data_IF_104348577913
#
_entry.id   IF_104348577913
#
_cell.length_a   1.000
_cell.length_b   1.000
_cell.length_c   1.000
_cell.angle_alpha   90.00
_cell.angle_beta   90.00
_cell.angle_gamma   90.00
#
_symmetry.space_group_name_H-M   'P 1'
#
loop_
_entity.id
_entity.type
_entity.pdbx_description
1 polymer ?
#
# COMPACT_ATOMS: atom_id res chain seq x y z
N UNK A 1 -2.68 36.10 22.13
CA UNK A 1 -1.44 36.20 20.51
C UNK A 1 -2.29 34.38 20.09
N UNK A 2 -3.69 34.57 19.36
CA UNK A 2 -3.84 33.69 18.43
C UNK A 2 -3.39 33.49 17.07
N UNK A 3 -2.65 33.15 16.88
CA UNK A 3 -1.80 32.82 15.77
C UNK A 3 -2.98 31.82 14.94
N UNK A 4 -3.75 31.94 13.61
CA UNK A 4 -4.10 31.26 13.22
C UNK A 4 -3.28 30.14 12.18
N UNK A 5 -2.51 29.07 13.31
CA UNK A 5 -2.30 27.86 13.24
C UNK A 5 -2.92 26.97 11.48
N UNK A 6 -3.86 27.67 11.27
CA UNK A 6 -4.72 27.22 10.18
C UNK A 6 -4.23 26.83 8.65
N UNK A 7 -4.01 25.69 7.77
CA UNK A 7 -3.35 25.54 6.60
C UNK A 7 -4.39 26.39 5.48
N UNK A 8 -4.16 26.99 4.76
CA UNK A 8 -4.94 26.94 3.81
C UNK A 8 -5.80 25.78 3.08
N UNK A 9 -7.11 26.21 2.88
CA UNK A 9 -7.71 25.52 2.02
C UNK A 9 -6.75 24.86 0.91
N UNK A 10 -6.32 25.41 0.00
CA UNK A 10 -5.08 25.03 -1.05
C UNK A 10 -4.04 23.98 -0.53
N UNK A 11 -3.67 24.41 0.59
CA UNK A 11 -2.83 23.92 1.33
C UNK A 11 -3.16 22.26 1.48
N UNK A 12 -4.61 22.20 2.05
CA UNK A 12 -4.98 20.91 2.59
C UNK A 12 -5.30 19.98 1.59
N UNK A 13 -5.65 20.55 0.51
CA UNK A 13 -6.04 19.76 -1.07
C UNK A 13 -4.62 19.98 -1.54
N UNK A 14 -3.55 20.13 -2.08
CA UNK A 14 -2.71 19.95 -2.05
C UNK A 14 -1.59 18.62 -1.23
N UNK A 15 -1.42 18.70 -0.55
CA UNK A 15 -0.85 17.89 0.68
C UNK A 15 -1.83 16.82 0.32
N UNK A 16 -3.14 16.46 0.71
CA UNK A 16 -4.51 15.25 0.31
C UNK A 16 -4.02 15.19 -1.25
N UNK A 17 -4.12 15.50 -2.23
CA UNK A 17 -3.87 15.25 -3.60
C UNK A 17 -2.18 14.73 -3.52
N UNK A 18 -1.20 15.05 -3.08
CA UNK A 18 -0.29 14.56 -2.98
C UNK A 18 -0.21 12.88 -2.45
N UNK A 19 -0.68 13.05 -1.06
CA UNK A 19 -0.49 11.95 -0.29
C UNK A 19 -1.78 10.44 -1.28
N UNK A 20 -2.66 11.12 -1.96
CA UNK A 20 -3.47 10.13 -2.57
C UNK A 20 -2.21 9.67 -3.93
N UNK A 21 -1.72 10.79 -4.59
CA UNK A 21 -0.58 10.58 -5.49
C UNK A 21 0.15 9.57 -4.75
N UNK A 22 0.81 9.63 -3.90
CA UNK A 22 1.81 8.68 -3.16
C UNK A 22 1.21 6.89 -2.95
N UNK A 23 0.18 6.94 -2.67
CA UNK A 23 -0.72 5.53 -2.71
C UNK A 23 -1.23 5.45 -3.59
N UNK A 24 -1.44 5.93 -4.90
CA UNK A 24 -1.87 5.44 -6.20
C UNK A 24 -1.34 4.77 -7.19
N UNK A 25 -0.88 3.77 -6.91
CA UNK A 25 0.08 3.68 -7.81
C UNK A 25 -0.47 2.31 -8.73
N UNK A 26 0.84 1.07 -9.22
CA UNK A 26 0.59 0.05 -9.69
C UNK A 26 -0.44 -0.73 -9.23
N UNK A 27 -0.45 -1.17 -7.67
CA UNK A 27 -0.71 -1.93 -7.52
C UNK A 27 -2.33 -1.65 -7.22
N UNK A 28 -3.04 -0.24 -6.73
CA UNK A 28 -4.16 0.30 -6.99
C UNK A 28 -4.90 0.46 -8.07
N UNK A 29 -4.29 0.07 -8.94
CA UNK A 29 -4.91 0.16 -10.67
C UNK A 29 -5.11 -1.61 -11.01
N UNK A 30 -4.34 -2.63 -10.53
CA UNK A 30 -4.61 -3.83 -10.67
C UNK A 30 -4.89 -5.07 -9.94
N UNK A 31 -4.81 -4.63 -8.38
CA UNK A 31 -5.63 -5.62 -7.76
C UNK A 31 -7.03 -4.82 -7.35
N UNK A 32 -7.33 -4.24 -7.92
CA UNK A 32 -8.96 -3.89 -7.84
C UNK A 32 -9.69 -4.26 -8.93
N UNK A 33 -9.06 -4.41 -10.41
CA UNK A 33 -9.56 -4.78 -11.74
C UNK A 33 -9.63 -6.14 -11.54
N UNK A 34 -8.36 -7.00 -11.38
CA UNK A 34 -8.41 -8.29 -10.82
C UNK A 34 -9.46 -9.12 -9.90
N UNK A 35 -9.38 -8.53 -8.83
CA UNK A 35 -10.61 -8.38 -6.98
C UNK A 35 -12.07 -8.96 -8.15
N UNK A 36 -12.16 -7.87 -9.00
CA UNK A 36 -13.27 -7.58 -9.68
C UNK A 36 -14.00 -8.51 -10.58
N UNK A 37 -13.04 -9.31 -11.74
CA UNK A 37 -12.66 -9.99 -12.19
C UNK A 37 -13.35 -11.25 -11.63
N UNK A 38 -12.79 -12.18 -10.37
CA UNK A 38 -13.01 -12.82 -9.35
C UNK A 38 -14.20 -13.03 -8.80
N UNK A 39 -14.46 -11.93 -8.17
CA UNK A 39 -15.89 -11.72 -7.25
C UNK A 39 -17.32 -11.82 -8.40
N UNK A 40 -16.97 -11.18 -9.29
CA UNK A 40 -17.98 -11.28 -10.54
C UNK A 40 -19.42 -10.43 -9.76
N UNK A 41 -20.27 -11.27 -9.74
CA UNK A 41 -21.47 -10.63 -8.73
C UNK A 41 -21.35 -10.42 -7.56
N UNK A 42 -20.37 -10.63 -6.51
CA UNK A 42 -19.96 -10.87 -5.30
C UNK A 42 -19.03 -9.53 -4.92
N UNK A 43 -18.57 -8.73 -6.22
CA UNK A 43 -17.53 -7.88 -6.17
C UNK A 43 -17.60 -6.75 -4.96
N UNK A 44 -19.37 -6.33 -4.67
CA UNK A 44 -19.99 -5.47 -3.45
C UNK A 44 -19.16 -5.93 -2.18
N UNK A 45 -19.24 -7.09 -1.88
CA UNK A 45 -19.09 -8.37 -0.68
C UNK A 45 -16.83 -7.98 -0.46
N UNK A 46 -16.78 -8.59 -1.69
CA UNK A 46 -15.44 -8.87 -1.86
C UNK A 46 -14.47 -6.89 -1.79
N UNK A 47 -15.15 -6.28 -2.27
CA UNK A 47 -14.85 -4.45 -2.08
C UNK A 47 -15.03 -3.84 -0.77
N UNK A 48 -16.34 -4.20 0.10
CA UNK A 48 -15.71 -4.35 1.27
C UNK A 48 -14.73 -4.53 2.06
N UNK A 49 -13.83 -5.77 2.33
CA UNK A 49 -12.99 -6.52 2.62
C UNK A 49 -11.89 -5.29 2.32
N UNK A 50 -11.75 -5.43 0.71
CA UNK A 50 -10.43 -4.82 0.17
C UNK A 50 -11.07 -2.68 0.67
N UNK A 51 -11.76 -2.52 0.83
CA UNK A 51 -11.41 -1.32 1.26
C UNK A 51 -11.03 -0.92 2.37
N UNK A 52 -11.42 -2.00 3.69
CA UNK A 52 -11.16 -1.97 4.97
C UNK A 52 -9.06 -1.97 5.01
N UNK A 53 -8.80 -3.00 4.05
CA UNK A 53 -7.30 -2.65 3.64
C UNK A 53 -6.17 -1.99 2.99
N UNK A 54 -7.57 -1.71 2.20
CA UNK A 54 -6.70 -0.77 1.06
C UNK A 54 -6.84 0.44 1.21
N UNK A 55 -7.85 1.20 1.84
CA UNK A 55 -8.47 2.46 2.30
C UNK A 55 -8.40 3.07 3.88
N UNK A 56 -9.02 1.65 4.77
CA UNK A 56 -9.27 2.33 6.10
C UNK A 56 -7.66 2.02 6.90
N UNK A 57 -7.16 0.88 6.95
CA UNK A 57 -5.88 0.68 7.33
C UNK A 57 -4.61 1.67 7.00
N UNK A 58 -4.50 2.09 5.46
CA UNK A 58 -3.84 3.50 5.19
C UNK A 58 -4.31 4.38 6.14
N UNK A 59 -5.29 4.79 5.88
CA UNK A 59 -5.73 5.85 7.31
C UNK A 59 -5.23 5.54 8.49
N UNK A 60 -5.42 4.73 9.13
CA UNK A 60 -5.55 4.11 10.18
C UNK A 60 -4.02 4.44 10.58
N UNK A 61 -2.85 4.20 9.47
CA UNK A 61 -1.55 3.97 9.53
C UNK A 61 -1.42 5.59 9.41
N UNK A 62 -1.60 6.53 8.69
CA UNK A 62 -1.36 8.28 9.12
C UNK A 62 -1.56 8.49 10.21
N UNK A 63 -2.87 8.56 10.61
CA UNK A 63 -3.49 8.69 12.22
C UNK A 63 -2.11 8.13 13.31
N UNK A 64 -2.00 6.80 12.91
CA UNK A 64 -1.36 6.41 13.76
C UNK A 64 0.23 7.16 14.37
N UNK A 65 1.06 7.48 13.09
CA UNK A 65 1.93 8.05 12.81
C UNK A 65 1.85 9.70 13.59
N UNK A 66 0.57 10.06 12.83
CA UNK A 66 0.44 11.53 13.79
C UNK A 66 0.21 11.31 15.27
N UNK A 67 -0.76 11.07 15.76
CA UNK A 67 -1.25 10.24 17.06
C UNK A 67 -0.23 10.30 18.06
N UNK A 68 1.00 8.99 17.64
CA UNK A 68 1.84 8.46 18.19
C UNK A 68 2.69 9.85 18.77
N UNK A 69 3.16 10.59 18.25
CA UNK A 69 4.01 11.59 17.90
C UNK A 69 5.51 11.04 17.86
N UNK A 70 5.80 9.97 17.60
CA UNK A 70 7.03 9.42 16.71
C UNK A 70 7.78 10.05 15.64
N UNK A 71 9.02 10.25 15.56
CA UNK A 71 9.77 10.82 14.70
C UNK A 71 9.62 10.28 13.52
N UNK A 72 9.80 8.48 13.53
CA UNK A 72 9.53 7.47 12.13
C UNK A 72 8.80 6.23 12.64
N UNK A 73 8.49 5.47 11.97
CA UNK A 73 8.48 4.19 12.15
C UNK A 73 9.09 3.55 12.97
N UNK A 74 10.50 3.39 13.18
CA UNK A 74 11.32 2.59 13.79
C UNK A 74 11.17 3.03 15.61
N UNK A 75 11.00 4.34 16.27
CA UNK A 75 10.38 4.60 17.10
C UNK A 75 9.24 4.53 17.45
N UNK A 76 8.33 3.85 16.30
CA UNK A 76 7.24 3.51 16.86
C UNK A 76 7.24 1.60 17.05
N UNK A 77 7.60 1.30 16.13
CA UNK A 77 8.35 -0.12 16.73
C UNK A 77 8.81 -0.50 17.75
N UNK A 78 9.72 0.50 17.72
CA UNK A 78 10.83 0.04 18.94
C UNK A 78 10.34 0.39 20.59
N UNK A 79 9.40 0.74 20.71
CA UNK A 79 7.96 0.67 21.88
C UNK A 79 7.99 -0.80 22.14
N UNK A 80 8.04 -2.13 21.38
CA UNK A 80 7.95 -3.26 21.48
C UNK A 80 9.49 -3.64 22.24
N UNK A 81 10.42 -3.22 21.65
CA UNK A 81 11.84 -3.32 21.20
C UNK A 81 12.79 -3.01 20.52
N UNK A 82 13.65 -2.14 20.86
CA UNK A 82 15.00 -1.46 19.99
C UNK A 82 15.17 -2.74 18.69
N UNK A 83 15.52 -3.55 18.99
CA UNK A 83 15.77 -4.65 17.64
C UNK A 83 15.20 -4.80 16.96
N UNK A 84 13.74 -4.65 17.50
CA UNK A 84 12.43 -5.14 16.76
C UNK A 84 12.06 -4.45 15.90
N UNK A 85 12.32 -2.82 16.64
CA UNK A 85 12.23 -1.55 16.07
C UNK A 85 12.99 -1.23 14.11
N UNK A 86 13.87 -1.72 14.20
CA UNK A 86 14.82 -1.39 13.65
C UNK A 86 14.85 -2.81 12.62
N UNK A 87 15.09 -3.57 12.98
CA UNK A 87 14.57 -5.37 11.92
C UNK A 87 13.27 -4.46 11.08
N UNK A 88 12.01 -4.63 12.19
CA UNK A 88 11.02 -4.36 11.23
C UNK A 88 10.69 -3.20 9.98
N UNK A 89 11.44 -2.07 10.60
CA UNK A 89 11.26 -0.92 9.86
C UNK A 89 12.50 -1.20 8.80
N UNK A 90 13.87 -1.76 8.85
CA UNK A 90 14.41 -1.89 7.25
C UNK A 90 13.94 -3.16 6.89
N UNK A 91 13.24 -4.25 7.13
CA UNK A 91 12.01 -5.06 5.99
C UNK A 91 11.10 -4.14 5.47
N UNK A 92 10.17 -3.37 6.28
CA UNK A 92 9.59 -2.53 5.55
C UNK A 92 9.76 -1.60 4.56
N UNK A 93 11.01 -0.64 4.52
CA UNK A 93 11.06 0.22 3.91
C UNK A 93 12.23 -0.75 2.86
N UNK A 94 12.49 -1.62 3.03
CA UNK A 94 12.90 -2.91 1.59
C UNK A 94 11.62 -3.65 1.36
N UNK A 95 11.06 -3.62 1.58
CA UNK A 95 9.92 -4.29 1.02
C UNK A 95 8.87 -3.31 -0.07
N UNK A 96 8.84 -2.01 0.66
CA UNK A 96 7.90 -1.18 0.20
C UNK A 96 8.95 -0.63 -1.10
N UNK A 97 10.20 -0.29 -0.85
CA UNK A 97 11.38 -0.27 -1.47
C UNK A 97 11.58 -0.87 -2.71
N UNK A 98 13.56 -1.00 -2.82
CA UNK A 98 13.70 -1.87 -4.02
C UNK A 98 13.29 -2.69 -4.24
N UNK A 99 12.79 -4.22 -3.02
CA UNK A 99 12.33 -5.23 -3.72
C UNK A 99 11.16 -5.21 -4.21
N UNK A 100 9.93 -5.03 -3.90
CA UNK A 100 8.57 -5.42 -4.33
C UNK A 100 7.53 -3.78 -5.05
N UNK A 101 7.66 -2.78 -4.23
CA UNK A 101 6.30 -1.53 -4.97
C UNK A 101 7.13 -1.09 -5.75
N UNK A 102 8.57 -0.20 -5.63
CA UNK A 102 8.74 0.14 -6.43
C UNK A 102 9.42 -0.69 -7.94
N UNK A 103 9.87 -1.74 -7.84
CA UNK A 103 10.17 -2.17 -9.42
C UNK A 103 8.66 -2.63 -9.72
N UNK A 104 7.93 -2.97 -8.90
CA UNK A 104 6.24 -2.73 -9.64
C UNK A 104 5.99 -1.61 -9.96
N UNK A 105 5.89 -0.66 -9.82
CA UNK A 105 5.62 0.65 -10.72
C UNK A 105 6.06 0.18 -12.54
N UNK A 106 7.64 0.45 -12.26
CA UNK A 106 7.43 0.23 -13.38
C UNK A 106 7.52 -0.93 -14.72
N UNK A 107 7.30 -1.95 -14.07
CA UNK A 107 6.97 -3.02 -14.60
C UNK A 107 5.04 -3.14 -15.06
N UNK A 108 4.32 -3.19 -14.15
CA UNK A 108 3.21 -2.11 -14.56
C UNK A 108 3.12 -1.42 -15.88
N UNK A 109 3.53 -0.25 -15.55
CA UNK A 109 3.93 0.80 -16.12
C UNK A 109 3.91 0.06 -17.49
N UNK A 110 4.98 -0.30 -17.76
CA UNK A 110 5.48 -1.29 -19.25
C UNK A 110 4.32 -1.97 -19.53
N UNK A 111 3.81 -3.24 -18.97
CA UNK A 111 2.83 -4.26 -18.90
C UNK A 111 1.49 -3.35 -19.63
N UNK A 112 1.18 -2.01 -19.37
CA UNK A 112 0.07 -1.70 -19.38
C UNK A 112 -0.09 -0.22 -20.66
N UNK A 113 1.21 0.36 -20.28
CA UNK A 113 1.19 1.77 -21.00
C UNK A 113 2.30 1.16 -22.68
N UNK A 114 3.31 0.47 -22.56
CA UNK A 114 4.11 0.24 -23.88
C UNK A 114 3.89 -1.26 -24.46
N UNK A 115 3.38 -2.06 -23.65
CA UNK A 115 3.20 -3.53 -24.55
C UNK A 115 2.49 -3.68 -25.25
N UNK A 116 1.48 -2.89 -25.28
CA UNK A 116 -0.02 -3.22 -26.18
C UNK A 116 0.48 -2.65 -27.65
N UNK A 117 1.00 -1.42 -27.77
CA UNK A 117 1.39 -0.59 -28.71
C UNK A 117 2.78 -1.40 -29.22
N UNK A 118 3.73 -2.47 -28.79
CA UNK A 118 4.59 -3.04 -29.57
C UNK A 118 4.19 -4.71 -30.65
N UNK A 119 3.06 -4.56 -30.71
CA UNK A 119 2.59 -6.15 -30.83
C UNK A 119 3.03 -6.09 -32.37
N UNK A 120 3.82 -7.41 -32.56
CA UNK A 120 4.26 -7.92 -33.86
C UNK A 120 5.48 -7.55 -33.56
N UNK A 121 6.46 -6.24 -32.18
CA UNK A 121 7.88 -6.32 -32.36
C UNK A 121 8.21 -8.14 -32.08
N UNK A 122 9.76 -8.49 -32.16
CA UNK A 122 10.25 -9.54 -31.70
C UNK A 122 11.36 -8.91 -30.67
N UNK A 123 11.35 -7.60 -30.60
CA UNK A 123 12.40 -7.25 -29.15
C UNK A 123 11.97 -6.74 -28.59
N UNK A 124 12.33 -7.34 -27.49
CA UNK A 124 11.94 -7.25 -25.88
C UNK A 124 12.48 -5.46 -25.47
N UNK A 125 10.99 -5.17 -25.64
CA UNK A 125 11.81 -3.24 -25.38
C UNK A 125 11.55 -2.81 -23.73
N UNK A 126 11.30 -4.14 -22.31
CA UNK A 126 11.50 -4.02 -21.68
C UNK A 126 12.70 -3.64 -20.29
N UNK A 127 13.76 -4.10 -20.92
CA UNK A 127 14.67 -3.47 -20.15
C UNK A 127 14.95 -1.87 -20.63
N UNK A 128 14.72 -1.54 -21.54
CA UNK A 128 15.12 -0.32 -22.42
C UNK A 128 13.53 0.78 -21.82
N UNK A 129 12.55 0.18 -21.34
CA UNK A 129 11.86 1.31 -21.25
C UNK A 129 12.16 1.24 -19.03
N UNK A 130 12.19 0.11 -18.59
CA UNK A 130 12.64 0.31 -17.23
C UNK A 130 13.55 1.22 -16.99
N UNK A 131 14.41 1.59 -17.86
CA UNK A 131 16.00 2.51 -17.63
C UNK A 131 15.81 3.21 -17.97
N UNK A 132 14.29 3.92 -18.97
CA UNK A 132 14.19 5.45 -18.97
C UNK A 132 13.45 5.52 -17.66
N UNK A 133 12.43 4.80 -17.21
CA UNK A 133 11.52 5.03 -16.76
C UNK A 133 12.11 5.49 -14.74
N UNK A 134 13.07 4.07 -14.75
CA UNK A 134 13.80 4.61 -13.01
C UNK A 134 15.03 5.28 -13.39
N UNK A 135 15.43 5.99 -14.57
CA UNK A 135 16.06 6.96 -14.63
C UNK A 135 15.48 8.44 -14.52
N UNK A 136 14.18 8.44 -14.95
CA UNK A 136 13.14 9.77 -15.04
C UNK A 136 12.81 9.67 -13.23
N UNK A 137 12.52 8.31 -12.78
CA UNK A 137 12.24 8.32 -11.36
C UNK A 137 13.24 8.78 -10.24
N UNK A 138 14.41 8.43 -10.16
CA UNK A 138 15.72 9.08 -9.89
C UNK A 138 16.00 10.39 -9.97
N UNK A 139 16.11 10.86 -11.26
CA UNK A 139 16.56 12.54 -11.18
C UNK A 139 15.29 13.52 -10.62
N UNK A 140 13.57 13.02 -11.00
CA UNK A 140 12.65 13.77 -10.01
C UNK A 140 13.05 13.19 -8.55
N UNK A 141 13.41 12.10 -8.20
CA UNK A 141 14.03 12.06 -6.34
C UNK A 141 14.47 12.74 -5.85
N UNK A 142 15.82 13.11 -6.79
CA UNK A 142 17.23 14.18 -5.91
C UNK A 142 16.85 14.82 -5.38
N UNK A 143 15.61 15.78 -5.40
CA UNK A 143 15.07 16.86 -4.90
C UNK A 143 13.86 16.52 -4.59
N UNK A 144 13.83 16.07 -3.12
CA UNK A 144 12.62 15.41 -2.23
C UNK A 144 12.21 16.55 -1.89
N UNK A 145 12.30 18.14 -1.77
CA UNK A 145 11.74 19.28 -1.57
C UNK A 145 10.75 19.70 -2.29
N UNK A 146 10.51 19.17 -3.56
CA UNK A 146 9.85 19.45 -4.68
C UNK A 146 8.29 18.65 -4.97
N UNK A 147 8.08 17.65 -3.71
CA UNK A 147 7.71 16.76 -3.72
C UNK A 147 5.95 16.98 -4.30
N UNK A 148 5.96 17.83 -3.36
CA UNK A 148 4.29 18.85 -3.13
C UNK A 148 3.96 18.86 -3.92
N UNK A 149 4.67 20.08 -4.83
CA UNK A 149 4.67 21.02 -5.65
C UNK A 149 4.51 20.30 -7.23
N UNK A 150 5.67 18.82 -7.21
CA UNK A 150 5.76 18.39 -8.34
C UNK A 150 4.52 17.24 -8.92
N UNK A 151 4.08 16.57 -7.55
CA UNK A 151 2.96 15.65 -7.37
C UNK A 151 1.50 16.36 -6.84
N UNK A 152 1.43 17.02 -6.14
CA UNK A 152 0.46 17.43 -5.52
C UNK A 152 -0.27 18.44 -6.63
N UNK A 153 0.26 19.14 -7.25
CA UNK A 153 -0.20 20.34 -7.73
C UNK A 153 -0.59 20.17 -9.45
N UNK A 154 0.42 19.03 -9.68
CA UNK A 154 0.59 18.91 -11.13
C UNK A 154 0.13 17.71 -11.86
N UNK A 155 0.72 16.45 -11.16
CA UNK A 155 0.68 14.81 -11.49
C UNK A 155 -0.77 14.65 -11.29
N UNK A 156 -0.92 14.82 -9.70
CA UNK A 156 -2.75 14.22 -9.33
C UNK A 156 -3.85 14.98 -10.15
N UNK A 157 -4.22 16.34 -10.23
CA UNK A 157 -4.88 16.71 -11.02
C UNK A 157 -5.03 16.13 -12.47
N UNK A 158 -4.07 16.20 -13.55
CA UNK A 158 -4.05 15.44 -14.21
C UNK A 158 -4.40 13.71 -14.50
N UNK A 159 -3.98 13.06 -13.33
CA UNK A 159 -4.18 11.40 -13.34
C UNK A 159 -6.11 11.82 -12.75
N UNK A 160 -6.24 12.49 -11.76
CA UNK A 160 -7.75 12.46 -11.29
C UNK A 160 -8.74 12.91 -12.70
N UNK A 161 -8.11 13.78 -13.54
CA UNK A 161 -9.67 14.14 -14.73
C UNK A 161 -8.93 13.05 -15.38
N UNK A 162 -7.93 12.28 -16.07
CA UNK A 162 -7.95 11.16 -16.89
C UNK A 162 -8.95 9.80 -16.53
N UNK A 163 -8.68 9.81 -14.97
CA UNK A 163 -9.00 8.59 -14.22
C UNK A 163 -11.04 9.24 -14.45
N UNK A 164 -11.18 10.44 -14.29
CA UNK A 164 -12.99 10.42 -13.96
C UNK A 164 -13.35 10.56 -15.62
N UNK A 165 -12.42 10.57 -16.57
CA UNK A 165 -13.25 10.63 -17.86
C UNK A 165 -13.50 8.88 -18.11
N UNK A 166 -12.52 8.18 -17.84
CA UNK A 166 -12.70 6.78 -17.62
C UNK A 166 -14.03 6.08 -16.75
N UNK A 167 -13.53 6.68 -15.80
CA UNK A 167 -15.02 6.03 -15.01
C UNK A 167 -16.44 6.83 -15.89
N UNK A 168 -16.91 8.29 -16.06
CA UNK A 168 -17.65 8.13 -16.65
C UNK A 168 -18.67 7.90 -18.34
N UNK A 169 -17.04 7.48 -18.54
CA UNK A 169 -17.52 6.94 -20.21
C UNK A 169 -18.03 5.13 -19.70
N UNK A 170 -17.51 4.64 -19.01
CA UNK A 170 -17.62 3.07 -18.14
C UNK A 170 -19.28 3.23 -18.01
N UNK A 171 -19.92 4.08 -17.32
CA UNK A 171 -20.76 4.35 -16.50
C UNK A 171 -22.04 4.10 -17.77
N UNK A 172 -21.68 5.28 -19.06
CA UNK A 172 -22.11 5.28 -19.86
C UNK A 172 -22.61 3.98 -21.07
N UNK A 173 -21.45 3.32 -20.95
CA UNK A 173 -21.02 2.39 -22.02
C UNK A 173 -20.87 0.99 -21.10
N UNK A 174 -21.67 0.03 -20.45
CA UNK A 174 -21.53 -1.08 -19.73
C UNK A 174 -20.59 -1.89 -20.22
N UNK A 175 -19.67 -2.70 -19.98
CA UNK A 175 -19.05 -3.79 -20.42
C UNK A 175 -19.87 -4.74 -20.65
N UNK A 176 -20.37 -5.32 -20.01
CA UNK A 176 -21.24 -7.01 -20.06
C UNK A 176 -21.42 -6.71 -18.19
N UNK A 177 -22.44 -8.09 -18.27
CA UNK A 177 -22.64 -8.44 -16.92
C UNK A 177 -21.89 -8.74 -16.02
N UNK A 178 -22.00 -8.78 -15.08
CA UNK A 178 -21.10 -9.65 -13.44
C UNK A 178 -21.51 -10.93 -13.50
N UNK A 179 -20.55 -11.24 -13.93
CA UNK A 179 -19.75 -12.68 -14.04
C UNK A 179 -20.30 -13.61 -13.25
N UNK A 180 -20.29 -14.97 -13.07
CA UNK A 180 -20.10 -15.57 -12.05
C UNK A 180 -19.46 -15.93 -10.80
N UNK A 181 -19.11 -15.68 -9.64
CA UNK A 181 -18.07 -15.42 -8.72
C UNK A 181 -16.69 -16.80 -9.11
N UNK A 182 -15.46 -16.76 -9.06
CA UNK A 182 -14.89 -17.85 -8.31
C UNK A 182 -14.76 -18.31 -7.35
N UNK A 183 -14.51 -19.98 -6.65
CA UNK A 183 -14.62 -20.36 -5.68
C UNK A 183 -13.85 -19.57 -4.23
N UNK A 184 -13.06 -18.58 -4.59
CA UNK A 184 -12.36 -18.12 -3.78
C UNK A 184 -13.80 -16.75 -3.16
N UNK A 185 -14.48 -16.37 -3.96
CA UNK A 185 -15.25 -15.30 -3.82
C UNK A 185 -16.83 -16.07 -3.61
N UNK A 186 -17.30 -16.64 -3.32
CA UNK A 186 -18.49 -17.85 -3.60
C UNK A 186 -19.67 -17.72 -3.00
N UNK A 187 -19.35 -16.98 -1.57
CA UNK A 187 -20.04 -16.11 -0.67
C UNK A 187 -19.78 -15.24 0.09
N UNK A 188 -20.97 -14.57 0.35
CA UNK A 188 -20.43 -12.84 0.91
C UNK A 188 -19.88 -12.78 1.68
N UNK A 189 -19.37 -14.12 3.32
CA UNK A 189 -18.61 -14.02 4.04
C UNK A 189 -17.47 -14.11 3.92
N UNK A 190 -16.95 -15.55 2.63
CA UNK A 190 -15.44 -15.53 1.96
C UNK A 190 -15.27 -14.31 1.14
N UNK A 191 -16.09 -14.00 0.01
CA UNK A 191 -15.49 -12.70 -0.29
C UNK A 191 -15.09 -11.36 0.19
N UNK A 192 -15.94 -10.94 1.55
CA UNK A 192 -15.15 -10.09 2.26
C UNK A 192 -13.66 -10.42 3.09
N UNK A 193 -13.42 -11.71 3.21
CA UNK A 193 -12.69 -12.20 3.54
C UNK A 193 -11.76 -11.96 2.35
N UNK A 194 -11.65 -13.00 1.69
CA UNK A 194 -10.78 -12.75 0.75
C UNK A 194 -10.28 -11.57 -0.46
N UNK A 195 -11.37 -10.82 -0.11
CA UNK A 195 -11.34 -8.78 -0.60
C UNK A 195 -10.03 -8.27 0.64
N UNK A 196 -10.45 -8.52 1.61
CA UNK A 196 -9.29 -8.45 2.63
C UNK A 196 -8.09 -8.35 2.73
N UNK A 197 -8.06 -9.94 2.10
CA UNK A 197 -6.33 -10.32 2.02
C UNK A 197 -5.89 -9.63 0.97
N UNK A 198 -6.51 -9.16 -0.25
CA UNK A 198 -6.23 -9.43 -1.44
C UNK A 198 -6.43 -7.47 -1.83
N UNK A 199 -6.88 -7.22 -0.46
CA UNK A 199 -5.87 -5.54 -0.17
C UNK A 199 -4.69 -5.47 0.58
N UNK A 200 -4.07 -6.52 0.84
CA UNK A 200 -2.57 -6.48 1.20
C UNK A 200 -1.85 -6.33 0.16
N UNK A 201 -2.19 -6.84 -1.49
CA UNK A 201 -1.47 -6.38 -2.27
C UNK A 201 -1.28 -5.18 -2.67
N UNK A 202 -1.89 -4.26 -2.66
CA UNK A 202 -1.72 -2.77 -2.84
C UNK A 202 -0.52 -2.17 -2.25
N UNK A 203 -0.15 -2.96 -0.82
CA UNK A 203 1.12 -2.29 0.17
C UNK A 203 0.76 -0.77 0.61
N UNK A 204 -0.52 -0.25 0.49
CA UNK A 204 -0.67 0.89 0.79
C UNK A 204 -0.87 1.01 2.60
N UNK A 205 -1.52 0.13 3.16
CA UNK A 205 -0.98 -0.33 4.87
C UNK A 205 0.35 0.50 5.20
N UNK A 206 0.82 -0.55 4.60
CA UNK A 206 3.27 -0.61 4.85
C UNK A 206 3.31 0.89 4.40
N UNK A 207 3.18 1.43 3.32
CA UNK A 207 3.21 2.63 2.94
C UNK A 207 2.93 3.70 3.83
N UNK A 208 1.76 3.73 4.76
CA UNK A 208 0.81 4.88 5.04
C UNK A 208 1.73 4.84 5.98
N UNK A 209 2.60 4.02 7.06
CA UNK A 209 3.14 4.64 8.29
C UNK A 209 4.42 5.30 7.72
N UNK A 210 4.69 5.16 5.85
CA UNK A 210 6.14 5.93 5.76
C UNK A 210 5.73 7.00 5.43
N UNK A 211 5.05 7.09 4.91
CA UNK A 211 4.42 8.29 3.60
C UNK A 211 3.51 9.28 5.00
N UNK A 212 3.09 8.68 5.71
CA UNK A 212 2.66 9.87 7.20
C UNK A 212 4.15 10.73 7.39
N UNK A 213 5.16 10.45 7.65
CA UNK A 213 6.40 10.90 7.95
C UNK A 213 6.17 12.35 6.81
N UNK A 214 6.30 12.16 5.49
CA UNK A 214 6.72 12.81 4.62
C UNK A 214 5.45 14.31 4.81
N UNK A 215 3.78 13.34 4.91
CA UNK A 215 2.92 14.27 5.34
C UNK A 215 3.30 15.77 6.69
N UNK A 216 3.66 15.46 7.56
CA UNK A 216 4.01 15.28 8.88
C UNK A 216 4.79 16.59 8.39
N UNK A 217 5.72 15.90 7.83
CA UNK A 217 7.26 16.58 7.67
C UNK A 217 6.52 18.41 6.91
N UNK A 218 5.88 18.18 5.55
CA UNK A 218 5.13 19.25 4.88
C UNK A 218 4.35 19.77 5.58
N UNK A 219 3.35 19.08 6.35
CA UNK A 219 2.62 20.02 7.80
C UNK A 219 3.13 21.12 8.57
N UNK A 220 4.47 20.39 8.66
CA UNK A 220 5.33 21.16 9.32
C UNK A 220 6.15 22.46 8.89
N UNK A 221 6.52 22.56 7.52
CA UNK A 221 6.55 23.43 6.77
C UNK A 221 5.95 24.65 6.44
N UNK A 222 4.54 24.10 6.46
CA UNK A 222 3.53 25.51 6.49
C UNK A 222 3.60 26.32 8.06
N UNK A 223 4.66 25.77 8.63
CA UNK A 223 4.37 27.07 9.93
C UNK A 223 3.31 25.81 10.98
N UNK A 224 3.16 24.40 11.03
CA UNK A 224 2.62 24.02 12.03
C UNK A 224 3.12 23.82 13.18
N UNK A 225 2.95 24.53 14.65
CA UNK A 225 4.50 23.75 15.71
C UNK A 225 3.02 22.91 16.32
N UNK A 226 2.55 22.96 16.89
CA UNK A 226 1.27 22.07 17.73
C UNK A 226 1.38 20.81 17.45
N UNK A 227 1.07 20.00 18.42
CA UNK A 227 1.12 18.29 18.08
C UNK A 227 -0.35 18.12 17.67
N UNK A 228 -1.26 18.57 18.24
CA UNK A 228 -2.52 19.12 17.81
C UNK A 228 -2.97 19.05 16.75
N UNK A 229 -2.54 20.47 16.30
CA UNK A 229 -2.72 21.02 14.72
C UNK A 229 -2.05 20.26 14.01
N UNK A 230 -0.83 19.63 13.93
CA UNK A 230 -0.47 18.52 12.89
C UNK A 230 -1.10 17.48 13.20
N UNK A 231 -1.74 16.49 13.94
CA UNK A 231 -2.15 15.34 14.57
C UNK A 231 -3.81 15.95 13.16
N UNK A 232 -4.45 17.03 13.60
CA UNK A 232 -5.51 17.14 12.71
C UNK A 232 -5.16 17.10 11.74
N UNK A 233 -4.74 17.70 10.98
CA UNK A 233 -4.01 18.00 9.55
C UNK A 233 -3.97 16.79 8.89
N UNK A 234 -3.22 16.22 9.75
CA UNK A 234 -2.81 14.96 9.00
C UNK A 234 -3.82 13.91 9.06
N UNK A 235 -4.55 13.85 9.92
CA UNK A 235 -5.99 12.90 10.00
C UNK A 235 -6.80 13.72 8.53
N UNK A 236 -6.98 14.92 8.52
CA UNK A 236 -8.05 15.86 7.27
C UNK A 236 -7.11 14.89 6.17
N UNK A 237 -6.22 15.54 5.91
CA UNK A 237 -5.47 15.21 4.93
C UNK A 237 -5.36 13.83 4.23
N UNK A 238 -5.50 12.93 5.03
CA UNK A 238 -5.37 11.29 4.85
C UNK A 238 -6.52 11.07 4.49
N UNK A 239 -7.64 11.50 5.53
CA UNK A 239 -9.02 11.33 4.84
C UNK A 239 -9.56 11.49 3.38
N UNK A 240 -8.97 12.74 2.99
CA UNK A 240 -8.88 13.11 1.51
C UNK A 240 -8.40 12.16 0.86
N UNK A 241 -7.26 11.79 1.21
CA UNK A 241 -6.50 10.88 -0.04
C UNK A 241 -6.81 9.70 0.07
N UNK A 242 -7.55 8.88 1.29
CA UNK A 242 -8.45 7.40 1.12
C UNK A 242 -9.60 7.65 0.42
N UNK A 243 -10.61 9.09 0.92
CA UNK A 243 -11.58 8.75 -0.06
C UNK A 243 -11.62 8.86 -1.12
N UNK A 244 -10.63 9.42 -2.14
CA UNK A 244 -10.39 9.86 -3.86
C UNK A 244 -9.79 7.89 -4.28
N UNK A 245 -9.17 7.80 -3.09
CA UNK A 245 -8.71 5.74 -3.35
C UNK A 245 -10.05 5.04 -3.28
N UNK A 246 -10.51 5.39 -2.73
CA UNK A 246 -12.27 4.62 -2.24
C UNK A 246 -13.16 4.24 -3.43
N UNK A 247 -13.19 5.83 -3.59
CA UNK A 247 -13.60 6.13 -4.82
C UNK A 247 -13.45 5.48 -6.05
N UNK A 248 -12.11 5.58 -6.37
CA UNK A 248 -11.20 4.81 -7.44
C UNK A 248 -11.31 3.78 -7.63
N UNK A 249 -11.37 2.59 -6.14
CA UNK A 249 -11.28 1.21 -6.52
C UNK A 249 -12.58 0.40 -6.53
N UNK A 250 -13.82 1.28 -5.81
CA UNK A 250 -14.95 1.03 -5.88
C UNK A 250 -14.96 1.00 -7.94
N UNK A 251 -14.81 2.07 -8.77
CA UNK A 251 -15.67 1.64 -10.15
C UNK A 251 -13.96 0.85 -11.28
N UNK A 252 -12.64 0.96 -10.33
CA UNK A 252 -11.80 -0.11 -11.32
C UNK A 252 -11.82 -1.62 -11.15
N UNK A 253 -12.75 -1.89 -9.61
CA UNK A 253 -13.40 -3.29 -9.21
C UNK A 253 -14.33 -3.93 -10.05
N UNK A 254 -15.55 -2.58 -10.48
CA UNK A 254 -16.80 -2.95 -11.02
C UNK A 254 -16.50 -2.52 -12.95
N UNK A 255 -15.68 -2.31 -13.05
CA UNK A 255 -14.72 -2.74 -14.58
C UNK A 255 -14.25 -3.64 -14.50
N UNK A 256 -13.56 -4.44 -13.76
CA UNK A 256 -12.91 -5.85 -13.42
C UNK A 256 -14.56 -6.73 -13.51
N UNK A 257 -15.45 -6.63 -13.25
CA UNK A 257 -16.63 -7.66 -12.04
C UNK A 257 -17.31 -7.78 -13.89
N UNK A 258 -17.50 -6.28 -14.35
CA UNK A 258 -18.15 -6.45 -15.75
C UNK A 258 -17.50 -6.99 -17.11
N UNK A 259 -16.21 -7.48 -16.85
CA UNK A 259 -15.61 -7.57 -17.88
C UNK A 259 -15.40 -8.70 -18.73
N UNK A 260 -15.85 -9.67 -17.50
CA UNK A 260 -15.71 -11.25 -17.63
C UNK A 260 -16.32 -11.48 -19.16
N UNK A 261 -17.32 -11.64 -19.11
CA UNK A 261 -18.64 -11.92 -19.99
C UNK A 261 -17.67 -11.82 -21.67
N UNK A 262 -17.06 -10.29 -21.88
CA UNK A 262 -16.60 -10.17 -23.01
C UNK A 262 -15.10 -10.91 -23.14
N UNK A 263 -14.17 -10.52 -22.30
CA UNK A 263 -13.07 -11.04 -22.61
C UNK A 263 -12.39 -12.02 -22.01
N UNK A 264 -13.19 -12.51 -21.21
CA UNK A 264 -12.61 -13.99 -20.27
C UNK A 264 -11.82 -13.34 -18.95
N UNK A 265 -11.56 -14.51 -18.16
CA UNK A 265 -10.44 -14.44 -17.08
C UNK A 265 -9.03 -13.67 -17.53
N UNK A 266 -8.48 -13.17 -16.79
CA UNK A 266 -7.15 -13.05 -16.91
C UNK A 266 -6.20 -13.35 -15.72
N UNK A 267 -4.82 -13.73 -16.12
CA UNK A 267 -4.18 -13.78 -14.56
C UNK A 267 -3.78 -12.44 -13.95
N UNK A 268 -3.86 -11.37 -14.37
CA UNK A 268 -3.76 -9.86 -13.99
C UNK A 268 -4.55 -9.18 -14.31
N UNK A 269 -5.01 -7.93 -13.22
CA UNK A 269 -5.74 -6.61 -14.10
C UNK A 269 -5.24 -5.81 -14.98
N UNK A 270 -3.90 -5.97 -15.05
CA UNK A 270 -3.27 -5.54 -16.24
C UNK A 270 -3.95 -5.32 -17.76
N UNK A 271 -3.63 -6.39 -17.94
CA UNK A 271 -4.50 -6.96 -19.53
C UNK A 271 -6.45 -6.61 -19.19
N UNK A 272 -7.07 -6.54 -17.97
CA UNK A 272 -8.41 -5.83 -17.51
C UNK A 272 -8.49 -4.60 -18.37
N UNK A 273 -7.60 -4.19 -17.62
CA UNK A 273 -7.62 -2.34 -17.66
C UNK A 273 -7.32 -2.26 -19.47
N UNK A 274 -6.60 -2.98 -19.93
CA UNK A 274 -5.86 -2.53 -21.40
C UNK A 274 -7.21 -2.82 -22.09
N UNK A 275 -8.00 -4.21 -21.95
CA UNK A 275 -9.05 -4.43 -22.71
C UNK A 275 -10.16 -3.49 -22.72
N UNK A 276 -10.61 -3.39 -21.47
CA UNK A 276 -11.88 -2.04 -21.13
C UNK A 276 -10.92 -0.70 -21.55
N UNK A 277 -10.15 -0.02 -21.34
CA UNK A 277 -9.89 0.80 -22.21
C UNK A 277 -10.09 0.87 -23.38
N UNK A 278 -9.64 -0.32 -24.41
CA UNK A 278 -9.73 0.23 -25.78
C UNK A 278 -11.32 -0.21 -26.12
N UNK A 279 -11.88 -1.08 -25.49
CA UNK A 279 -13.54 -1.54 -26.03
C UNK A 279 -14.26 0.10 -25.78
N UNK A 280 -13.53 1.20 -24.52
CA UNK A 280 -14.82 2.37 -24.08
C UNK A 280 -14.43 2.98 -25.02
N UNK A 281 -12.99 2.80 -25.71
CA UNK A 281 -12.87 4.41 -26.21
C UNK A 281 -11.82 4.44 -27.46
N UNK A 282 -11.68 3.13 -27.94
CA UNK A 282 -10.82 2.47 -28.97
C UNK A 282 -9.17 2.96 -28.79
N UNK A 283 -8.63 2.69 -29.84
CA UNK A 283 -7.15 2.94 -29.31
C UNK A 283 -6.54 4.26 -28.78
N UNK A 284 -7.87 5.17 -28.85
CA UNK A 284 -7.80 6.54 -27.68
C UNK A 284 -7.56 5.93 -26.37
N UNK A 285 -7.95 4.98 -26.14
CA UNK A 285 -8.57 4.82 -25.01
C UNK A 285 -7.08 4.16 -24.03
N UNK A 286 -6.22 3.74 -24.92
CA UNK A 286 -5.30 3.01 -25.01
C UNK A 286 -3.83 4.26 -24.66
N UNK A 287 -4.22 5.29 -25.03
CA UNK A 287 -3.51 6.09 -24.66
C UNK A 287 -3.59 7.11 -23.31
N UNK A 288 -4.94 7.10 -23.16
CA UNK A 288 -5.51 7.53 -22.19
C UNK A 288 -5.41 6.98 -21.07
N UNK A 289 -5.54 5.19 -20.67
CA UNK A 289 -4.90 4.41 -20.05
C UNK A 289 -3.33 4.44 -19.31
N UNK A 290 -2.75 4.60 -20.41
CA UNK A 290 -1.22 5.01 -20.56
C UNK A 290 -0.71 5.99 -19.91
N UNK A 291 -1.19 6.70 -20.00
CA UNK A 291 -1.07 8.50 -19.46
C UNK A 291 -1.44 8.19 -17.84
N UNK A 292 -2.73 7.38 -17.75
CA UNK A 292 -2.45 7.54 -16.19
C UNK A 292 -1.84 6.65 -15.48
N UNK A 293 -1.39 5.25 -15.67
CA UNK A 293 -0.21 4.43 -15.32
C UNK A 293 0.76 4.97 -15.17
N UNK A 294 1.54 6.02 -16.20
CA UNK A 294 2.69 6.41 -16.16
C UNK A 294 2.75 7.65 -15.20
N UNK A 295 1.24 8.37 -15.23
CA UNK A 295 1.47 9.38 -13.92
C UNK A 295 1.67 8.42 -12.80
N UNK A 296 0.42 7.70 -12.46
CA UNK A 296 0.13 6.55 -11.16
C UNK A 296 1.67 6.07 -10.45
N UNK A 297 2.47 5.50 -11.72
CA UNK A 297 3.53 4.80 -11.51
C UNK A 297 4.63 5.50 -10.99
N UNK A 298 4.78 6.67 -11.65
CA UNK A 298 5.91 7.64 -11.61
C UNK A 298 5.70 8.19 -10.43
N UNK A 299 5.00 8.91 -9.72
CA UNK A 299 4.07 9.31 -8.62
C UNK A 299 4.93 8.53 -7.36
N UNK A 300 4.36 7.36 -7.48
CA UNK A 300 4.56 6.30 -6.51
C UNK A 300 5.65 5.69 -6.45
N UNK A 301 6.55 5.64 -7.46
CA UNK A 301 8.09 5.60 -7.49
C UNK A 301 8.98 6.43 -7.23
N UNK A 302 8.50 7.76 -7.28
CA UNK A 302 9.13 8.96 -6.55
C UNK A 302 9.04 9.00 -5.17
N UNK A 303 7.70 9.04 -4.87
CA UNK A 303 7.94 8.90 -3.24
C UNK A 303 8.45 7.81 -2.53
N UNK A 304 8.57 6.15 -3.06
CA UNK A 304 8.86 5.29 -2.27
C UNK A 304 10.62 5.07 -2.52
N UNK A 305 11.02 5.93 -3.61
CA UNK A 305 12.24 5.81 -3.77
C UNK A 305 12.95 6.94 -2.57
N UNK A 306 12.34 8.04 -2.44
CA UNK A 306 12.47 9.44 -2.11
C UNK A 306 12.59 8.98 0.19
N UNK A 307 11.25 8.10 0.26
CA UNK A 307 11.09 7.74 1.65
C UNK A 307 12.55 6.78 1.89
N UNK A 308 12.42 6.20 1.12
CA UNK A 308 13.44 4.90 1.51
C UNK A 308 14.78 5.39 1.63
N UNK A 309 15.44 5.88 1.11
CA UNK A 309 16.73 6.74 0.32
C UNK A 309 16.69 7.96 1.58
N UNK A 310 15.38 8.83 2.35
CA UNK A 310 15.31 9.46 3.76
C UNK A 310 16.10 8.53 4.69
N UNK A 311 15.59 7.67 4.90
CA UNK A 311 15.74 6.64 6.17
C UNK A 311 16.54 5.79 5.84
N UNK A 312 17.42 5.06 4.85
CA UNK A 312 18.72 4.99 5.32
C UNK A 312 19.43 5.99 5.40
N UNK A 313 19.53 7.11 4.97
CA UNK A 313 20.52 8.29 4.89
C UNK A 313 20.35 8.33 6.29
N UNK A 314 19.22 8.59 7.00
CA UNK A 314 19.39 8.80 8.50
C UNK A 314 19.80 7.45 9.85
N UNK A 315 20.04 6.48 9.05
CA UNK A 315 20.18 4.80 9.50
C UNK A 315 21.52 5.23 9.32
N UNK A 316 22.32 5.23 8.38
CA UNK A 316 23.70 5.27 8.08
C UNK A 316 23.75 6.13 7.28
N UNK A 317 24.56 7.60 8.46
CA UNK A 317 24.43 8.77 7.66
C UNK A 317 26.20 9.01 6.27
N UNK A 318 27.33 7.98 6.75
CA UNK A 318 28.24 8.06 5.84
C UNK A 318 27.90 8.11 3.79
N UNK A 319 26.82 7.24 3.92
CA UNK A 319 26.02 7.17 2.35
C UNK A 319 25.18 8.24 1.81
N UNK A 320 25.27 8.86 1.46
CA UNK A 320 24.50 10.78 1.26
C UNK A 320 23.24 10.13 0.08
N UNK A 321 22.24 10.99 0.47
CA UNK A 321 21.05 10.74 0.16
C UNK A 321 20.94 10.37 -1.44
N UNK A 322 21.88 11.25 -2.26
CA UNK A 322 21.69 11.16 -3.71
C UNK A 322 22.22 9.33 -4.12
N UNK A 323 23.19 9.10 -3.55
CA UNK A 323 24.10 7.76 -3.41
C UNK A 323 22.58 6.47 -2.90
N UNK A 324 21.96 6.53 -2.32
CA UNK A 324 20.95 5.80 -1.96
C UNK A 324 19.47 6.25 -2.85
N UNK A 325 19.56 7.56 -3.44
CA UNK A 325 18.64 7.36 -4.64
C UNK A 325 19.09 6.73 -5.57
N UNK A 326 19.81 6.37 -6.21
CA UNK A 326 20.80 5.76 -7.07
C UNK A 326 20.61 4.25 -6.97
N UNK A 327 21.07 4.10 -5.47
CA UNK A 327 20.98 2.48 -5.35
C UNK A 327 19.82 1.84 -5.54
N UNK A 328 18.77 2.56 -4.65
CA UNK A 328 17.34 2.44 -4.98
C UNK A 328 16.56 1.76 -6.39
N UNK A 329 17.17 3.11 -7.07
CA UNK A 329 16.42 2.93 -8.75
C UNK A 329 17.10 2.03 -9.38
N UNK A 330 18.54 1.85 -9.16
CA UNK A 330 19.52 0.47 -9.97
C UNK A 330 18.73 -0.58 -9.46
N UNK A 331 18.30 -0.80 -8.36
CA UNK A 331 17.93 -2.32 -7.90
C UNK A 331 16.69 -2.80 -8.10
N UNK A 332 16.09 -1.14 -8.17
CA UNK A 332 14.51 -1.54 -9.00
C UNK A 332 14.45 -1.40 -9.90
N UNK A 333 15.26 -1.00 -10.79
CA UNK A 333 15.47 -1.13 -12.16
C UNK A 333 15.89 -3.01 -12.43
N UNK A 334 16.93 -3.53 -11.31
CA UNK A 334 17.64 -4.55 -11.61
C UNK A 334 16.24 -5.98 -11.32
N UNK A 335 15.59 -5.65 -10.60
CA UNK A 335 14.16 -6.64 -10.16
C UNK A 335 13.20 -6.07 -10.78
N UNK A 336 12.83 -5.43 -11.53
CA UNK A 336 11.87 -4.73 -12.35
C UNK A 336 12.29 -6.09 -13.66
N UNK A 337 13.38 -6.55 -14.04
CA UNK A 337 13.74 -7.21 -14.89
C UNK A 337 13.06 -8.46 -15.10
N UNK A 338 12.57 -9.19 -13.97
CA UNK A 338 12.48 -10.25 -13.62
C UNK A 338 10.89 -10.60 -13.94
N UNK A 339 9.87 -9.14 -14.36
CA UNK A 339 8.72 -9.20 -14.88
C UNK A 339 7.86 -8.65 -14.02
N UNK A 340 6.56 -8.25 -13.79
CA UNK A 340 5.16 -7.92 -13.29
C UNK A 340 5.15 -9.29 -12.47
N UNK A 341 4.86 -10.63 -12.68
CA UNK A 341 4.18 -11.68 -12.31
C UNK A 341 4.99 -12.33 -11.25
N UNK A 342 6.44 -12.48 -11.23
CA UNK A 342 7.41 -12.70 -10.27
C UNK A 342 7.41 -11.68 -9.53
N UNK A 343 7.72 -10.66 -9.47
CA UNK A 343 7.73 -9.62 -8.36
C UNK A 343 6.21 -9.84 -7.26
N UNK A 344 5.03 -9.57 -7.84
CA UNK A 344 3.81 -9.85 -7.10
C UNK A 344 3.66 -11.85 -6.05
N UNK A 345 4.78 -12.79 -7.01
CA UNK A 345 4.63 -13.33 -6.61
C UNK A 345 5.26 -13.97 -5.14
N UNK A 346 6.71 -12.89 -5.37
CA UNK A 346 7.71 -13.05 -4.39
C UNK A 346 7.14 -12.28 -3.07
N UNK A 347 6.41 -11.27 -3.68
CA UNK A 347 6.02 -10.36 -2.39
C UNK A 347 5.09 -10.62 -1.38
N UNK A 348 3.97 -11.74 -2.08
CA UNK A 348 3.11 -12.21 -1.21
C UNK A 348 3.58 -12.87 0.00
N UNK A 349 4.82 -13.81 0.17
CA UNK A 349 5.12 -14.34 1.58
C UNK A 349 5.47 -13.27 2.76
N UNK A 350 6.37 -12.27 2.26
CA UNK A 350 6.82 -11.34 2.82
C UNK A 350 5.48 -10.31 3.45
N UNK A 351 4.35 -10.00 2.12
CA UNK A 351 3.18 -9.10 2.79
C UNK A 351 2.41 -10.32 4.19
N UNK A 352 2.25 -11.68 3.87
CA UNK A 352 1.79 -12.36 4.80
C UNK A 352 2.99 -12.13 6.59
N UNK A 353 3.45 -11.95 6.39
CA UNK A 353 4.27 -11.34 7.41
C UNK A 353 4.41 -10.09 8.01
N UNK A 354 4.73 -9.27 7.25
CA UNK A 354 4.41 -7.84 7.25
C UNK A 354 3.43 -6.88 7.69
N UNK A 355 2.27 -7.68 7.25
CA UNK A 355 0.60 -6.66 7.29
C UNK A 355 0.83 -6.66 8.62
N UNK A 356 0.39 -8.15 9.50
CA UNK A 356 -0.08 -8.51 10.20
C UNK A 356 0.47 -7.82 11.76
N UNK A 357 1.64 -7.39 11.70
CA UNK A 357 3.02 -6.62 12.76
C UNK A 357 2.80 -5.60 12.45
N UNK A 358 2.52 -5.21 10.95
CA UNK A 358 1.70 -3.44 10.99
C UNK A 358 0.24 -2.96 11.62
N UNK A 359 -0.64 -3.78 11.42
CA UNK A 359 -1.94 -3.62 11.85
C UNK A 359 -1.62 -3.38 13.36
N UNK A 360 -0.70 -4.44 13.92
CA UNK A 360 -0.77 -4.56 14.85
C UNK A 360 -0.23 -3.57 15.63
N UNK A 361 0.86 -2.69 15.18
CA UNK A 361 1.92 -1.58 15.93
C UNK A 361 0.70 -0.40 15.35
N UNK A 362 -0.47 -0.24 14.63
CA UNK A 362 -1.58 1.29 14.24
C UNK A 362 -1.99 0.52 15.22
N UNK A 363 -2.71 -0.38 15.56
CA UNK A 363 -3.86 -0.51 16.49
C UNK A 363 -3.52 -0.09 17.95
N UNK A 364 -2.61 -0.85 17.99
CA UNK A 364 -1.72 -0.42 19.22
C UNK A 364 -1.35 0.87 19.87
N UNK A 365 -0.92 1.44 18.79
CA UNK A 365 -0.84 2.93 18.68
C UNK A 365 -1.53 3.80 18.15
N UNK A 366 -2.75 3.67 18.23
CA UNK A 366 -4.31 4.30 18.34
C UNK A 366 -4.82 3.96 19.82
N UNK A 367 -4.51 2.66 19.75
CA UNK A 367 -4.75 2.49 21.79
C UNK A 367 -4.36 2.59 23.01
N UNK A 368 -3.05 3.59 22.96
CA UNK A 368 -2.19 3.60 23.89
C UNK A 368 -2.91 4.62 25.27
N UNK A 369 -4.07 5.05 25.00
CA UNK A 369 -4.39 5.77 25.81
C UNK A 369 -4.86 4.53 26.79
N UNK A 370 -5.65 3.29 26.30
CA UNK A 370 -6.01 2.57 27.20
C UNK A 370 -5.40 1.61 28.05
N UNK A 371 -3.90 1.57 27.44
CA UNK A 371 -3.01 1.00 28.63
C UNK A 371 -1.80 1.86 28.91
N UNK A 372 -1.65 2.55 28.56
CA UNK A 372 -1.21 3.80 29.01
C UNK A 372 0.35 3.82 28.47
N UNK A 373 0.34 3.64 27.26
CA UNK A 373 1.71 3.18 26.48
C UNK A 373 2.97 2.08 27.06
N UNK A 374 2.88 1.24 27.68
CA UNK A 374 3.02 0.37 28.46
C UNK A 374 4.01 -0.55 27.47
N UNK A 375 5.09 -1.02 27.54
CA UNK A 375 6.35 -1.69 26.71
C UNK A 375 5.27 -3.33 26.47
N UNK A 376 4.98 -3.97 28.19
CA UNK A 376 5.03 -5.66 28.12
C UNK A 376 3.68 -5.49 27.32
N UNK A 377 2.47 -4.52 26.77
CA UNK A 377 2.06 -4.58 26.01
C UNK A 377 1.99 -4.98 24.68
N UNK A 378 3.49 -3.56 24.01
CA UNK A 378 3.05 -4.06 22.79
C UNK A 378 4.56 -5.16 22.35
N UNK A 379 5.22 -5.87 23.35
CA UNK A 379 5.94 -6.81 23.44
C UNK A 379 5.32 -7.96 23.40
N UNK A 380 4.44 -8.54 24.34
CA UNK A 380 3.42 -9.35 24.22
C UNK A 380 2.29 -9.29 22.82
N UNK A 381 1.82 -8.56 22.54
CA UNK A 381 1.16 -8.49 21.81
C UNK A 381 1.95 -8.89 20.59
N UNK A 382 2.85 -8.10 19.99
CA UNK A 382 3.74 -7.80 18.61
C UNK A 382 4.45 -9.89 18.83
N UNK A 383 5.24 -9.87 19.70
CA UNK A 383 6.01 -11.38 20.08
C UNK A 383 4.95 -12.44 19.68
N UNK A 384 3.82 -12.26 20.66
CA UNK A 384 3.05 -13.22 19.69
C UNK A 384 2.51 -13.54 18.57
N UNK A 385 1.92 -12.05 17.83
CA UNK A 385 1.90 -11.96 16.13
C UNK A 385 2.66 -12.05 15.66
N UNK A 386 3.98 -12.61 16.21
CA UNK A 386 5.57 -12.68 15.06
C UNK A 386 5.49 -14.26 14.66
N UNK A 387 4.97 -14.96 15.84
CA UNK A 387 4.61 -16.16 15.86
C UNK A 387 3.91 -16.89 14.54
N UNK A 388 2.65 -15.95 14.17
CA UNK A 388 1.96 -16.50 13.58
C UNK A 388 2.18 -15.77 11.89
N UNK A 389 2.55 -14.51 11.88
CA UNK A 389 2.66 -14.02 10.68
C UNK A 389 4.12 -14.78 10.35
N UNK A 390 4.78 -15.24 10.89
CA UNK A 390 6.12 -15.95 10.56
C UNK A 390 5.42 -17.21 9.41
N UNK A 391 5.03 -17.84 10.61
CA UNK A 391 3.99 -19.21 10.31
C UNK A 391 3.05 -18.91 8.47
N UNK A 392 2.74 -17.94 8.63
CA UNK A 392 1.88 -17.37 7.10
C UNK A 392 2.55 -17.55 6.34
N UNK A 393 3.77 -16.34 6.85
CA UNK A 393 4.84 -16.28 5.39
C UNK A 393 5.56 -17.38 5.16
N UNK A 394 5.73 -18.00 5.42
CA UNK A 394 6.35 -20.07 5.46
C UNK A 394 5.84 -21.08 4.58
N UNK A 395 4.08 -20.72 5.03
CA UNK A 395 3.20 -21.16 4.52
C UNK A 395 2.94 -20.77 3.04
N UNK A 396 2.99 -19.99 2.60
CA UNK A 396 2.82 -18.99 1.38
C UNK A 396 4.06 -19.31 0.55
N UNK A 397 4.97 -18.77 0.98
CA UNK A 397 6.58 -19.63 0.86
C UNK A 397 6.76 -20.46 0.15
N UNK A 398 5.57 -21.69 0.69
CA UNK A 398 5.57 -22.73 0.43
C UNK A 398 7.15 -23.64 1.53
N UNK A 399 7.36 -23.36 2.41
CA UNK A 399 8.27 -23.59 3.05
C UNK A 399 8.18 -24.44 4.48
N UNK A 400 7.04 -24.18 4.84
CA UNK A 400 6.54 -24.56 6.17
C UNK A 400 6.59 -25.68 6.50
N UNK A 401 7.05 -26.50 7.34
CA UNK A 401 6.60 -28.27 7.64
C UNK A 401 5.05 -28.51 7.68
N UNK A 402 5.01 -29.83 6.78
CA UNK A 402 3.79 -29.74 6.76
C UNK A 402 2.99 -30.05 8.23
N UNK A 403 3.92 -30.70 9.01
CA UNK A 403 3.23 -30.98 10.62
C UNK A 403 2.96 -30.45 11.20
N UNK A 404 3.68 -28.81 11.17
CA UNK A 404 3.43 -27.45 11.96
C UNK A 404 1.97 -27.06 11.29
N UNK A 405 2.22 -27.01 9.81
CA UNK A 405 1.24 -26.22 9.48
C UNK A 405 -0.29 -26.93 9.43
N UNK A 406 0.10 -28.40 9.11
CA UNK A 406 -1.59 -29.03 10.27
C UNK A 406 -2.23 -28.84 10.84
N UNK A 407 -0.90 -28.76 12.21
CA UNK A 407 -1.21 -28.35 14.00
C UNK A 407 -1.84 -26.79 13.79
N UNK A 408 -0.89 -26.00 13.19
CA UNK A 408 -2.11 -24.22 13.12
C UNK A 408 -2.92 -24.43 12.63
N UNK A 409 -3.08 -25.12 11.20
CA UNK A 409 -4.86 -24.76 10.47
C UNK A 409 -5.76 -25.57 11.34
N UNK A 410 -5.38 -26.48 11.99
CA UNK A 410 -6.51 -27.52 13.28
C UNK A 410 -6.41 -26.65 14.40
N UNK A 411 -5.83 -26.44 15.11
CA UNK A 411 -6.09 -25.62 16.17
C UNK A 411 -5.98 -24.06 16.34
N UNK A 412 -5.38 -23.10 15.47
CA UNK A 412 -5.76 -21.87 15.06
C UNK A 412 -6.50 -21.44 14.43
N UNK A 413 -7.64 -20.69 15.48
CA UNK A 413 -8.93 -19.85 14.74
C UNK A 413 -8.41 -19.04 13.68
N UNK A 414 -9.03 -19.38 12.30
CA UNK A 414 -8.79 -18.27 11.09
C UNK A 414 -7.23 -18.70 10.62
N UNK A 415 -6.63 -19.52 10.62
CA UNK A 415 -5.50 -20.02 9.82
C UNK A 415 -6.02 -20.47 8.82
N UNK A 416 -7.27 -21.11 8.57
CA UNK A 416 -7.22 -21.42 7.38
C UNK A 416 -7.83 -20.71 5.81
N UNK A 417 -7.80 -19.48 6.61
CA UNK A 417 -8.52 -18.32 6.10
C UNK A 417 -7.32 -17.34 5.81
N UNK A 418 -5.91 -17.46 6.35
CA UNK A 418 -4.72 -16.74 6.46
C UNK A 418 -4.70 -15.64 7.66
N UNK A 419 -5.66 -15.72 8.64
CA UNK A 419 -6.14 -14.50 9.68
C UNK A 419 -5.61 -14.88 10.95
N UNK A 420 -4.63 -16.59 10.95
CA UNK A 420 -4.75 -16.90 12.37
C UNK A 420 -3.75 -15.92 13.28
N UNK A 421 -3.13 -14.94 13.10
CA UNK A 421 -2.52 -14.00 13.60
C UNK A 421 -3.53 -12.87 14.65
N UNK A 422 -4.43 -13.02 13.66
CA UNK A 422 -5.77 -11.91 14.81
C UNK A 422 -5.87 -12.75 16.22
N UNK A 423 -6.20 -14.35 16.08
CA UNK A 423 -6.26 -15.27 17.69
C UNK A 423 -4.65 -14.58 18.44
N UNK A 424 -3.31 -14.65 17.61
CA UNK A 424 -2.27 -14.39 18.21
C UNK A 424 -2.31 -12.90 18.87
N UNK A 425 -2.73 -12.24 18.17
CA UNK A 425 -2.67 -10.42 18.59
C UNK A 425 -3.78 -10.30 20.23
N UNK A 426 -5.24 -10.40 19.81
CA UNK A 426 -5.90 -11.04 20.94
C UNK A 426 -5.18 -11.03 22.17
N UNK A 427 -4.81 -12.66 22.04
CA UNK A 427 -4.17 -13.34 23.03
C UNK A 427 -3.10 -12.33 23.79
N UNK A 428 -2.10 -11.99 22.58
CA UNK A 428 -0.64 -11.05 23.42
C UNK A 428 -1.19 -10.18 24.24
N UNK A 429 -2.49 -9.04 23.55
CA UNK A 429 -2.94 -8.02 24.11
C UNK A 429 -3.29 -8.34 25.80
N UNK A 430 -4.04 -9.35 25.81
CA UNK A 430 -4.20 -10.02 27.07
C UNK A 430 -3.46 -10.08 27.80
N UNK A 431 -2.93 -10.91 27.33
CA UNK A 431 -1.45 -11.03 28.34
C UNK A 431 -0.89 -9.80 28.91
N UNK A 432 -0.40 -9.01 27.93
CA UNK A 432 0.21 -7.83 27.69
C UNK A 432 -0.22 -6.65 28.53
N UNK A 433 -1.77 -7.13 29.00
CA UNK A 433 -2.49 -5.96 29.87
C UNK A 433 -2.38 -6.58 31.32
N UNK A 434 -2.97 -7.89 31.53
CA UNK A 434 -2.23 -8.79 32.94
C UNK A 434 -0.83 -8.69 33.23
N UNK A 435 0.20 -8.74 32.33
CA UNK A 435 1.40 -8.25 32.86
C UNK A 435 1.35 -6.89 32.98
N UNK A 436 0.62 -5.83 32.51
CA UNK A 436 0.84 -4.09 32.93
C UNK A 436 0.17 -4.64 34.73
N UNK A 437 -0.85 -5.26 34.76
CA UNK A 437 -1.70 -5.36 36.22
C UNK A 437 -0.51 -5.75 37.27
N UNK A 438 -0.19 -6.67 36.87
CA UNK A 438 0.80 -7.26 37.96
C UNK A 438 2.36 -6.53 37.95
N UNK A 439 2.93 -5.96 37.10
CA UNK A 439 4.25 -5.36 37.59
C UNK A 439 3.38 -3.57 38.01
N UNK A 440 3.44 -3.61 39.21
CA UNK A 440 3.30 -1.86 39.89
C UNK A 440 4.25 -1.08 39.29
N UNK A 441 4.14 0.70 39.80
CA UNK A 441 4.51 1.33 38.18
C UNK A 441 6.02 1.62 39.17
N UNK A 442 6.86 0.73 38.87
CA UNK A 442 8.42 0.81 39.54
C UNK A 442 9.27 1.24 38.88
N UNK A 443 8.58 1.47 37.29
CA UNK A 443 9.38 2.26 36.02
C UNK A 443 8.56 3.20 35.29
N UNK A 444 8.34 4.34 35.82
CA UNK A 444 8.86 5.17 34.56
C UNK A 444 9.62 5.55 34.01
#
# INVERSE_FOLDING_TARGET
MDGKENLSLRAYLAIGMMLFALFFGAGNLIFPAALGQHAGSNVGWALAGFVLTGVGLPLLGVMAMGYSGCKDVEELAGRAHPIYGLIYTVALYLSIGPMFATPRTGTVAYEIAIKPFLQGMTLDMQPLFLAIFFGISLWLSISPQKLVNRIGNILTPALLLVILLLIIKSFITPIGSYAVPQPAYATDGVAVLQGFLDGYNTMDALASVVFAILVIDFVRLTGATSRDVITKTVMEVGAIAVALLGIVYIFIANIGATSVERFGLFDTGAPVLTASADFLFGGIGQIILAIIVLLACLSTSIGLITSCSTYFNKLYSKISYKVYVVIFSVAAFALGLFGLKTIISAAIPVLMLLYPLTIVIILLALSDTVFGGRRCVYGWTIGLTMISALMSGLETAGWAPDAIESLFTQYIPFQGIGMGWVSFAILGFIIGLIHKGLVSDTTK
#
